data_IF_648459841629
#
_entry.id   IF_648459841629
#
_cell.length_a   1.000
_cell.length_b   1.000
_cell.length_c   1.000
_cell.angle_alpha   90.00
_cell.angle_beta   90.00
_cell.angle_gamma   90.00
#
_symmetry.space_group_name_H-M   'P 1'
#
loop_
_entity.id
_entity.type
_entity.pdbx_description
1 polymer ?
#
# COMPACT_ATOMS: atom_id res chain seq x y z
N UNK A 1 11.96 -11.62 15.97
CA UNK A 1 12.44 -10.60 15.56
C UNK A 1 13.86 -11.00 15.55
N UNK A 2 14.83 -11.76 16.27
CA UNK A 2 16.24 -12.14 16.12
C UNK A 2 16.57 -12.55 14.51
N UNK A 3 16.03 -12.08 13.50
CA UNK A 3 16.60 -11.76 12.00
C UNK A 3 16.81 -11.06 11.41
N UNK A 4 16.18 -9.46 11.86
CA UNK A 4 16.13 -8.18 11.65
C UNK A 4 17.77 -7.71 12.44
N UNK A 5 18.13 -8.18 12.80
CA UNK A 5 20.00 -7.63 13.93
C UNK A 5 20.87 -8.43 13.22
N UNK A 6 20.50 -10.05 12.67
CA UNK A 6 21.15 -10.31 11.89
C UNK A 6 21.53 -9.81 10.15
N UNK A 7 22.74 -9.34 10.00
CA UNK A 7 22.90 -9.16 8.29
C UNK A 7 22.57 -10.39 7.74
N UNK A 8 23.29 -11.40 7.77
CA UNK A 8 23.51 -12.66 7.29
C UNK A 8 21.72 -13.61 7.03
N UNK A 9 21.02 -13.66 8.22
CA UNK A 9 20.08 -13.85 7.84
C UNK A 9 18.64 -12.96 7.02
N UNK A 10 18.90 -11.97 7.71
CA UNK A 10 17.88 -10.43 6.68
C UNK A 10 17.74 -10.52 5.26
N UNK A 11 19.21 -10.70 4.62
CA UNK A 11 19.86 -10.05 3.12
C UNK A 11 18.78 -11.33 2.61
N UNK A 12 19.09 -12.98 2.64
CA UNK A 12 18.44 -13.76 1.73
C UNK A 12 16.70 -13.88 1.93
N UNK A 13 16.14 -13.28 2.88
CA UNK A 13 14.33 -12.94 3.43
C UNK A 13 14.58 -11.81 2.06
N UNK A 14 15.15 -10.69 2.15
CA UNK A 14 14.96 -9.49 1.41
C UNK A 14 15.19 -9.68 -0.08
N UNK A 15 16.05 -10.90 -0.33
CA UNK A 15 16.24 -10.95 -1.28
C UNK A 15 15.28 -11.61 -2.58
N UNK A 16 14.83 -12.66 -1.83
CA UNK A 16 13.55 -13.23 -1.69
C UNK A 16 12.17 -12.32 -2.41
N UNK A 17 11.87 -11.53 -1.28
CA UNK A 17 10.45 -10.43 -1.37
C UNK A 17 11.46 -9.50 -3.15
N UNK A 18 12.84 -8.86 -3.25
CA UNK A 18 13.05 -8.13 -4.17
C UNK A 18 12.92 -8.74 -5.58
N UNK A 19 12.92 -10.53 -5.99
CA UNK A 19 12.71 -11.28 -6.61
C UNK A 19 11.56 -11.29 -6.84
N UNK A 20 10.54 -11.77 -6.03
CA UNK A 20 8.63 -11.53 -6.15
C UNK A 20 8.34 -10.35 -6.56
N UNK A 21 8.57 -9.29 -6.15
CA UNK A 21 8.11 -8.01 -6.12
C UNK A 21 9.03 -6.36 -6.96
N UNK A 22 9.79 -6.99 -7.39
CA UNK A 22 10.96 -6.24 -7.99
C UNK A 22 9.88 -4.50 -8.71
N UNK A 23 8.72 -4.65 -8.74
CA UNK A 23 7.98 -3.81 -9.33
C UNK A 23 8.10 -2.93 -8.12
N UNK A 24 7.99 -3.42 -7.23
CA UNK A 24 7.53 -2.72 -5.54
C UNK A 24 8.69 -1.44 -5.12
N UNK A 25 9.88 -2.31 -5.75
CA UNK A 25 11.39 -1.25 -5.62
C UNK A 25 11.72 -0.14 -6.81
N UNK A 26 12.31 0.74 -6.53
CA UNK A 26 13.33 1.91 -7.04
C UNK A 26 14.11 1.06 -8.53
N UNK A 27 14.51 1.00 -9.78
CA UNK A 27 15.00 0.62 -10.19
C UNK A 27 16.50 0.37 -10.11
N UNK A 28 16.79 1.05 -9.24
CA UNK A 28 18.46 1.16 -8.51
C UNK A 28 18.11 -0.20 -7.49
N UNK A 29 17.12 -0.66 -7.55
CA UNK A 29 17.47 -2.20 -6.57
C UNK A 29 18.01 -3.56 -7.72
N UNK A 30 17.79 -3.03 -8.59
CA UNK A 30 19.26 -4.04 -9.66
C UNK A 30 20.37 -4.25 -9.26
N UNK A 31 20.65 -2.99 -9.19
CA UNK A 31 22.39 -2.66 -8.94
C UNK A 31 22.71 -3.29 -7.66
N UNK A 32 21.74 -3.47 -6.71
CA UNK A 32 22.13 -4.35 -5.38
C UNK A 32 21.45 -3.38 -4.50
N UNK A 33 22.33 -3.27 -3.11
CA UNK A 33 21.90 -2.27 -1.70
C UNK A 33 23.05 -2.61 -0.90
N UNK A 34 22.86 -1.46 0.08
CA UNK A 34 23.60 -1.58 1.26
C UNK A 34 22.62 -1.71 2.77
N UNK A 35 22.65 -2.74 3.23
CA UNK A 35 22.20 -2.10 4.80
C UNK A 35 22.88 -1.08 5.48
N UNK A 36 21.92 -0.46 6.26
CA UNK A 36 22.52 0.97 6.68
C UNK A 36 22.49 0.22 8.46
N UNK A 37 21.20 0.74 8.55
CA UNK A 37 21.13 0.80 10.13
C UNK A 37 19.75 0.35 10.69
N UNK A 38 19.63 -0.21 11.87
CA UNK A 38 18.52 -0.70 12.68
C UNK A 38 17.57 0.54 13.35
N UNK A 39 16.75 0.81 13.23
CA UNK A 39 15.48 2.12 13.47
C UNK A 39 14.34 1.12 14.37
N UNK A 40 14.32 1.88 15.89
CA UNK A 40 13.90 1.59 16.86
C UNK A 40 12.58 2.62 16.99
N UNK A 41 11.17 2.70 15.88
CA UNK A 41 9.92 3.32 16.26
C UNK A 41 9.70 3.68 17.45
N UNK A 42 9.19 4.86 18.31
CA UNK A 42 9.08 4.81 19.34
C UNK A 42 7.20 4.22 19.80
N UNK A 43 6.47 4.27 18.51
CA UNK A 43 5.67 3.98 18.62
C UNK A 43 5.10 2.43 19.00
N UNK A 44 5.95 1.60 17.75
CA UNK A 44 5.58 0.35 17.22
C UNK A 44 6.29 -0.62 18.69
N UNK A 45 7.92 0.04 19.08
CA UNK A 45 8.95 -0.68 19.36
C UNK A 45 9.44 -1.44 18.23
N UNK A 46 8.87 -1.64 17.19
CA UNK A 46 9.42 -2.73 16.65
C UNK A 46 10.37 -2.59 15.62
N UNK A 47 11.61 -3.21 15.58
CA UNK A 47 12.91 -3.06 15.12
C UNK A 47 12.62 -2.86 13.28
N UNK A 48 12.68 -2.02 12.63
CA UNK A 48 13.05 -1.76 11.10
C UNK A 48 14.20 -1.79 10.38
N UNK A 49 14.79 -2.30 9.46
CA UNK A 49 15.84 -2.50 9.05
C UNK A 49 15.62 -1.57 7.61
N UNK A 50 16.76 -0.10 7.58
CA UNK A 50 16.91 0.61 6.63
C UNK A 50 18.29 0.12 5.39
N UNK A 51 17.81 0.29 4.12
CA UNK A 51 18.31 -0.18 3.30
C UNK A 51 18.72 1.40 2.13
N UNK A 52 19.94 1.40 1.88
CA UNK A 52 20.74 2.28 0.84
C UNK A 52 20.23 1.62 -0.45
N UNK A 53 19.71 2.76 -1.45
CA UNK A 53 19.54 1.94 -2.81
C UNK A 53 20.07 3.59 -3.99
N UNK A 54 21.05 2.95 -4.51
CA UNK A 54 21.36 4.12 -5.41
C UNK A 54 21.33 5.93 -5.01
N UNK A 55 22.17 5.76 -3.43
CA UNK A 55 22.09 6.65 -2.72
C UNK A 55 21.09 7.11 -1.96
N UNK A 56 19.67 6.81 -2.10
CA UNK A 56 18.72 6.97 -1.09
C UNK A 56 18.37 6.11 -0.39
N UNK A 57 17.82 6.38 1.06
CA UNK A 57 18.19 5.69 1.97
C UNK A 57 16.35 5.31 2.26
N UNK A 58 16.16 4.15 2.10
CA UNK A 58 14.43 3.42 2.13
C UNK A 58 14.54 2.60 3.49
N UNK A 59 13.18 2.59 4.26
CA UNK A 59 13.10 1.86 5.21
C UNK A 59 11.87 0.25 4.60
N UNK A 60 12.51 -0.43 4.97
CA UNK A 60 12.16 -2.19 4.80
C UNK A 60 10.96 -1.52 5.98
N UNK A 61 9.69 -1.58 5.84
CA UNK A 61 8.52 -2.03 6.83
C UNK A 61 7.82 -3.00 6.38
N UNK A 62 7.22 -3.35 7.87
CA UNK A 62 6.17 -5.07 7.52
C UNK A 62 4.82 -4.47 7.40
N UNK A 63 4.42 -5.23 6.42
CA UNK A 63 3.14 -4.73 6.01
C UNK A 63 1.97 -4.90 6.90
N UNK A 64 2.24 -6.07 8.03
CA UNK A 64 1.31 -5.54 9.17
C UNK A 64 0.65 -4.58 9.97
N UNK A 65 2.18 -3.72 9.70
CA UNK A 65 2.04 -2.22 10.90
C UNK A 65 1.32 -1.05 9.45
N UNK A 66 0.58 -0.51 10.20
CA UNK A 66 -0.04 0.84 9.93
C UNK A 66 1.37 1.72 9.39
N UNK A 67 0.60 2.81 8.54
CA UNK A 67 2.19 3.54 7.75
C UNK A 67 2.36 4.68 9.16
N UNK A 68 3.79 5.14 9.48
CA UNK A 68 4.12 5.71 10.24
C UNK A 68 4.04 4.62 11.55
N UNK A 69 3.86 3.61 11.42
CA UNK A 69 3.68 2.66 12.76
C UNK A 69 2.77 3.29 14.15
N UNK A 70 1.46 3.30 13.13
CA UNK A 70 0.65 3.96 14.50
C UNK A 70 -0.39 3.10 15.23
N UNK A 71 -0.35 1.52 14.20
CA UNK A 71 -0.67 0.74 14.62
C UNK A 71 -1.06 -0.69 13.86
N UNK A 72 -1.33 -2.27 14.78
CA UNK A 72 -0.87 -3.23 13.94
C UNK A 72 -2.57 -3.02 13.11
N UNK A 73 -1.92 -4.02 12.00
CA UNK A 73 -3.34 -4.07 11.10
C UNK A 73 -4.66 -5.12 11.68
N UNK A 74 -4.27 -5.86 12.81
CA UNK A 74 -5.17 -7.07 13.06
C UNK A 74 -5.44 -5.57 14.49
N UNK A 75 -5.52 -4.89 14.79
CA UNK A 75 -5.99 -4.06 15.77
C UNK A 75 -6.75 -3.06 14.83
N UNK A 76 -6.57 -2.23 13.75
CA UNK A 76 -7.55 -1.67 13.26
C UNK A 76 -7.64 -2.08 11.87
N UNK A 77 -8.21 -3.39 11.20
CA UNK A 77 -8.97 -4.20 10.79
C UNK A 77 -10.15 -4.00 10.06
N UNK A 78 -10.74 -4.55 11.86
CA UNK A 78 -11.90 -4.55 11.35
C UNK A 78 -12.57 -2.95 11.95
N UNK A 79 -11.94 -1.59 12.06
CA UNK A 79 -12.71 -0.34 12.26
C UNK A 79 -12.88 0.17 10.64
N UNK A 80 -11.27 -0.06 10.26
CA UNK A 80 -11.08 0.33 8.93
C UNK A 80 -12.27 -0.47 7.98
N UNK A 81 -12.34 -1.82 7.70
CA UNK A 81 -13.65 -2.08 7.09
C UNK A 81 -14.94 -1.61 7.20
N UNK A 82 -15.44 -1.60 8.33
CA UNK A 82 -16.44 -0.65 8.60
C UNK A 82 -16.29 0.75 7.50
N UNK A 83 -15.63 1.37 7.98
CA UNK A 83 -15.27 2.53 7.01
C UNK A 83 -15.78 2.36 5.50
N UNK A 84 -15.79 1.34 4.99
CA UNK A 84 -15.87 0.54 3.56
C UNK A 84 -17.71 1.18 3.36
N UNK A 85 -18.25 1.36 4.37
CA UNK A 85 -19.35 1.67 4.37
C UNK A 85 -20.20 2.71 4.77
N UNK A 86 -19.17 3.57 4.66
CA UNK A 86 -19.88 5.03 5.27
C UNK A 86 -20.33 5.06 6.80
N UNK A 87 -19.59 4.36 7.54
CA UNK A 87 -19.76 4.16 9.08
C UNK A 87 -18.94 5.63 9.50
N UNK A 88 -19.69 6.45 10.71
CA UNK A 88 -18.93 8.16 11.27
C UNK A 88 -18.11 7.54 11.81
N UNK A 89 -17.13 8.33 12.56
CA UNK A 89 -16.06 8.07 12.85
C UNK A 89 -16.23 7.89 14.34
N UNK A 90 -17.34 8.58 14.94
CA UNK A 90 -17.88 8.32 16.70
C UNK A 90 -18.07 7.35 16.56
N UNK A 91 -19.05 6.82 15.38
CA UNK A 91 -19.82 5.52 15.58
C UNK A 91 -17.98 4.41 15.83
N UNK A 92 -17.06 4.33 15.13
CA UNK A 92 -15.89 3.64 15.63
C UNK A 92 -15.59 3.85 17.12
N UNK A 93 -15.58 4.91 17.34
CA UNK A 93 -15.32 5.60 18.27
C UNK A 93 -15.47 5.13 19.37
N UNK A 94 -17.31 4.75 19.45
CA UNK A 94 -18.44 3.95 20.59
C UNK A 94 -18.02 2.69 20.45
N UNK A 95 -17.68 1.84 19.62
CA UNK A 95 -17.63 0.72 18.95
C UNK A 95 -15.96 -0.06 19.86
N UNK A 96 -15.04 0.85 19.23
CA UNK A 96 -13.55 0.61 18.96
C UNK A 96 -12.99 1.11 20.12
N UNK A 97 -13.47 2.02 20.89
CA UNK A 97 -12.39 3.03 21.78
C UNK A 97 -11.73 4.08 20.40
N UNK A 98 -10.92 4.71 21.10
CA UNK A 98 -10.01 6.01 20.88
C UNK A 98 -10.72 7.17 20.45
N UNK A 99 -10.22 8.03 19.93
CA UNK A 99 -10.61 9.52 19.58
C UNK A 99 -10.86 9.49 18.13
N UNK A 100 -11.80 10.22 17.80
CA UNK A 100 -12.04 10.12 16.34
C UNK A 100 -11.54 10.59 15.47
N UNK A 101 -10.36 11.69 15.51
CA UNK A 101 -9.74 12.10 15.15
C UNK A 101 -8.38 10.91 14.50
N UNK A 102 -8.05 10.01 15.48
CA UNK A 102 -7.74 8.81 15.42
C UNK A 102 -7.88 7.96 14.15
N UNK A 103 -8.80 7.86 14.19
CA UNK A 103 -9.49 6.62 12.87
C UNK A 103 -9.50 7.58 11.75
N UNK A 104 -9.80 9.00 12.03
CA UNK A 104 -9.89 9.68 10.19
C UNK A 104 -8.21 9.55 9.83
N UNK A 105 -7.41 9.92 11.24
CA UNK A 105 -5.39 9.55 10.27
C UNK A 105 -5.36 8.26 10.13
N UNK A 106 -5.92 7.77 10.58
CA UNK A 106 -5.75 5.91 9.97
C UNK A 106 -6.04 5.64 8.73
N UNK A 107 -7.27 6.33 8.44
CA UNK A 107 -7.81 6.32 6.78
C UNK A 107 -7.29 6.87 6.09
N UNK A 108 -6.99 8.54 6.56
CA UNK A 108 -5.78 9.41 5.18
C UNK A 108 -4.40 8.37 5.06
N UNK A 109 -3.83 7.96 6.50
CA UNK A 109 -3.01 7.28 6.24
C UNK A 109 -2.38 6.13 4.82
N UNK A 110 -3.57 5.39 5.04
CA UNK A 110 -3.98 4.15 3.76
C UNK A 110 -4.24 5.29 2.57
N UNK A 111 -4.86 5.67 2.43
CA UNK A 111 -4.86 6.41 1.04
C UNK A 111 -4.07 7.18 0.66
N UNK A 112 -2.49 7.92 1.28
CA UNK A 112 -1.71 8.16 1.03
C UNK A 112 -0.70 7.65 0.48
N UNK A 113 -0.75 5.82 0.43
CA UNK A 113 0.22 5.37 0.10
C UNK A 113 -0.55 5.24 -1.89
N UNK A 114 0.43 5.55 -2.91
CA UNK A 114 -0.04 4.92 -4.28
C UNK A 114 -0.07 3.81 -4.42
N UNK A 115 -1.17 3.24 -4.96
CA UNK A 115 -1.82 2.43 -5.00
C UNK A 115 -1.74 2.07 -6.33
N UNK A 116 -0.65 2.54 -7.40
CA UNK A 116 -0.47 2.66 -8.77
C UNK A 116 -0.04 0.92 -8.88
N UNK A 117 -1.25 0.51 -9.18
CA UNK A 117 -1.28 -1.03 -9.57
C UNK A 117 -2.69 -1.57 -10.03
N UNK A 118 -2.67 -0.78 -11.30
CA UNK A 118 -3.48 -1.10 -12.14
C UNK A 118 -3.53 -2.92 -12.03
N UNK A 119 -4.49 -3.43 -12.10
CA UNK A 119 -4.89 -5.04 -11.80
C UNK A 119 -4.23 -5.83 -12.49
N UNK A 120 -3.42 -5.38 -13.43
CA UNK A 120 -2.59 -6.01 -14.76
C UNK A 120 -1.41 -5.87 -14.65
N UNK A 121 -0.53 -7.25 -13.83
CA UNK A 121 0.84 -6.46 -13.89
C UNK A 121 1.82 -7.17 -15.13
N UNK A 122 1.52 -8.11 -16.03
CA UNK A 122 1.66 -7.96 -17.46
C UNK A 122 1.06 -7.94 -18.73
N UNK A 123 1.75 -7.22 -19.33
CA UNK A 123 1.01 -6.70 -20.68
C UNK A 123 0.24 -7.62 -21.63
N UNK A 124 1.02 -8.66 -21.71
CA UNK A 124 0.33 -9.54 -21.93
C UNK A 124 -1.32 -10.40 -21.73
N UNK A 125 -1.73 -9.78 -20.94
CA UNK A 125 -2.89 -10.28 -20.17
C UNK A 125 -3.39 -8.89 -20.44
N UNK A 126 -3.18 -7.55 -21.08
CA UNK A 126 -4.10 -6.78 -21.68
C UNK A 126 -4.96 -7.20 -22.25
N UNK A 127 -6.26 -6.78 -22.29
CA UNK A 127 -7.22 -7.18 -23.63
C UNK A 127 -6.90 -5.84 -24.92
N UNK A 128 -6.98 -6.53 -25.78
CA UNK A 128 -6.98 -5.84 -26.90
C UNK A 128 -8.02 -4.12 -26.93
N UNK A 129 -9.20 -4.64 -26.17
CA UNK A 129 -10.10 -3.69 -26.33
C UNK A 129 -9.86 -3.14 -25.06
N UNK A 130 -9.97 -1.77 -24.58
CA UNK A 130 -9.96 -1.39 -23.42
C UNK A 130 -10.90 0.16 -23.55
N UNK A 131 -12.32 -0.22 -22.96
CA UNK A 131 -13.19 1.15 -22.41
C UNK A 131 -12.35 1.78 -21.56
N UNK A 132 -12.61 2.57 -21.86
CA UNK A 132 -12.97 4.31 -20.84
C UNK A 132 -13.63 4.69 -20.35
N UNK A 133 -14.14 4.48 -19.15
CA UNK A 133 -15.35 5.37 -18.67
C UNK A 133 -14.94 7.10 -18.35
N UNK A 134 -15.05 7.93 -18.24
CA UNK A 134 -15.37 9.34 -17.67
C UNK A 134 -16.20 9.86 -16.48
N UNK A 135 -15.75 9.38 -14.95
CA UNK A 135 -16.02 10.31 -14.16
C UNK A 135 -15.98 11.40 -13.91
N UNK A 136 -16.82 12.21 -13.87
CA UNK A 136 -16.44 13.95 -13.28
C UNK A 136 -16.59 14.35 -11.85
N UNK A 137 -15.87 14.27 -10.57
CA UNK A 137 -16.05 15.04 -9.60
C UNK A 137 -15.47 16.39 -9.23
N UNK A 138 -15.95 16.60 -7.89
CA UNK A 138 -15.26 17.86 -7.38
C UNK A 138 -14.49 18.09 -6.69
N UNK A 139 -13.63 18.31 -6.41
CA UNK A 139 -12.72 17.89 -4.92
C UNK A 139 -12.02 19.84 -4.44
N UNK A 140 -13.41 20.18 -3.46
CA UNK A 140 -12.76 21.94 -3.15
C UNK A 140 -13.05 22.31 -4.50
N UNK A 141 -14.13 21.89 -4.83
CA UNK A 141 -14.50 23.21 -5.98
C UNK A 141 -13.72 22.69 -7.22
N UNK A 142 -12.30 22.17 -7.64
CA UNK A 142 -11.97 21.81 -8.84
C UNK A 142 -12.39 20.71 -9.33
N UNK A 143 -12.80 20.58 -10.21
CA UNK A 143 -12.92 19.17 -11.64
C UNK A 143 -11.37 18.64 -11.29
N UNK A 144 -12.51 17.22 -10.88
CA UNK A 144 -10.90 16.17 -11.16
C UNK A 144 -12.01 15.03 -11.72
N UNK A 145 -11.15 14.56 -12.92
CA UNK A 145 -11.68 13.62 -13.66
C UNK A 145 -10.75 12.25 -13.19
N UNK A 146 -11.97 11.38 -12.66
CA UNK A 146 -11.56 9.75 -12.86
C UNK A 146 -11.39 9.09 -14.22
N UNK A 147 -10.61 8.19 -14.61
CA UNK A 147 -11.10 7.49 -15.23
C UNK A 147 -11.09 5.86 -15.20
N UNK A 148 -11.81 5.41 -15.08
CA UNK A 148 -11.58 3.76 -14.65
C UNK A 148 -11.78 3.41 -16.39
N UNK A 149 -10.32 2.42 -16.61
CA UNK A 149 -10.49 1.82 -17.80
C UNK A 149 -11.19 0.15 -17.23
N UNK A 150 -12.03 -0.24 -18.19
CA UNK A 150 -12.73 -1.70 -17.98
C UNK A 150 -11.88 -2.65 -19.42
N UNK A 151 -11.63 -3.51 -19.16
CA UNK A 151 -10.89 -4.51 -19.77
C UNK A 151 -12.37 -5.45 -20.14
N UNK A 152 -12.65 -5.74 -21.11
CA UNK A 152 -13.66 -6.39 -21.88
C UNK A 152 -13.23 -7.72 -22.63
N UNK A 153 -13.17 -9.10 -22.04
CA UNK A 153 -12.08 -10.22 -22.83
C UNK A 153 -12.93 -10.88 -23.70
N UNK A 154 -14.54 -10.27 -23.76
CA UNK A 154 -15.25 -11.22 -24.93
C UNK A 154 -16.53 -10.29 -25.09
N UNK A 155 -16.84 -9.24 -25.85
CA UNK A 155 -18.48 -9.08 -26.49
C UNK A 155 -18.95 -9.95 -27.43
N UNK A 156 -20.09 -11.05 -26.70
CA UNK A 156 -20.17 -11.78 -28.22
C UNK A 156 -21.68 -10.98 -28.19
N UNK A 157 -21.52 -10.84 -30.13
CA UNK A 157 -22.54 -10.01 -30.40
C UNK A 157 -23.83 -11.27 -30.70
N UNK A 158 -24.84 -11.38 -30.05
CA UNK A 158 -25.87 -12.46 -30.87
C UNK A 158 -26.27 -11.27 -31.41
N UNK A 159 -27.16 -11.28 -32.73
CA UNK A 159 -27.92 -10.42 -33.58
C UNK A 159 -28.95 -11.64 -33.63
N UNK A 160 -29.93 -10.77 -33.63
CA UNK A 160 -31.39 -11.21 -34.24
C UNK A 160 -31.93 -12.35 -34.97
#
# INVERSE_FOLDING_TARGET
MDKIEDRKKFRPELDEFINEFIELFSDGIKNGYRLKEIRYPKKSQMPTRRIIVDSAAYTVRPSFVMPYHTAFTSEVEKALFLRKFDVPFWALTHVFGRDPMYWHRMEQNLGRNSIVGTTIKDPDLLPDHIVADEKYSRLKGEKRFTCPLLSARSAYWESP
#
